data_IF_713469514795
#
_entry.id   IF_713469514795
#
_cell.length_a   1.000
_cell.length_b   1.000
_cell.length_c   1.000
_cell.angle_alpha   90.00
_cell.angle_beta   90.00
_cell.angle_gamma   90.00
#
_symmetry.space_group_name_H-M   'P 1'
#
loop_
_entity.id
_entity.type
_entity.pdbx_description
1 polymer ?
#
# COMPACT_ATOMS: atom_id res chain seq x y z
N UNK A 1 7.50 23.93 -24.91
CA UNK A 1 8.93 23.13 -24.66
C UNK A 1 8.06 21.79 -24.69
N UNK A 2 8.16 20.96 -25.70
CA UNK A 2 8.12 19.09 -25.70
C UNK A 2 9.07 18.77 -24.91
N UNK A 3 9.09 18.33 -23.66
CA UNK A 3 9.31 17.77 -22.93
C UNK A 3 9.57 16.15 -23.57
N UNK A 4 10.99 15.27 -23.96
CA UNK A 4 10.76 14.15 -24.18
C UNK A 4 9.75 13.36 -22.79
N UNK A 5 9.60 12.20 -23.26
CA UNK A 5 8.82 11.59 -22.75
C UNK A 5 9.68 10.73 -21.32
N UNK A 6 9.46 11.48 -19.79
CA UNK A 6 10.64 11.44 -18.59
C UNK A 6 10.37 9.31 -18.40
N UNK A 7 9.31 8.89 -19.48
CA UNK A 7 9.44 7.53 -19.47
C UNK A 7 10.56 6.82 -20.07
N UNK A 8 10.66 7.54 -21.17
CA UNK A 8 11.88 7.17 -22.12
C UNK A 8 13.26 7.25 -21.06
N UNK A 9 13.74 8.36 -20.45
CA UNK A 9 14.77 8.67 -19.82
C UNK A 9 14.84 7.14 -18.68
N UNK A 10 13.66 6.71 -18.09
CA UNK A 10 13.79 6.08 -16.88
C UNK A 10 14.02 4.75 -18.06
N UNK A 11 13.56 4.38 -19.25
CA UNK A 11 14.64 2.92 -19.52
C UNK A 11 15.75 2.60 -20.35
N UNK A 12 16.36 4.17 -19.94
CA UNK A 12 17.65 4.56 -20.56
C UNK A 12 19.02 3.61 -19.25
N UNK A 13 19.96 2.87 -19.35
CA UNK A 13 20.92 1.98 -18.42
C UNK A 13 21.40 2.99 -17.45
N UNK A 14 21.72 2.76 -16.51
CA UNK A 14 22.37 3.94 -15.66
C UNK A 14 23.56 4.90 -16.36
N UNK A 15 24.35 3.86 -16.96
CA UNK A 15 25.46 4.87 -17.83
C UNK A 15 25.20 5.61 -19.09
N UNK A 16 23.71 5.81 -19.27
CA UNK A 16 23.62 6.24 -20.54
C UNK A 16 22.38 7.49 -20.07
N UNK A 17 22.40 8.14 -18.79
CA UNK A 17 21.25 8.76 -17.75
C UNK A 17 22.58 10.26 -17.27
N UNK A 18 22.50 11.30 -18.33
CA UNK A 18 23.11 12.21 -18.12
C UNK A 18 22.78 12.71 -16.59
N UNK A 19 23.84 13.91 -16.04
CA UNK A 19 23.21 14.40 -14.71
C UNK A 19 21.94 15.59 -14.73
N UNK A 20 21.79 16.41 -15.98
CA UNK A 20 20.25 16.86 -15.91
C UNK A 20 19.34 15.70 -16.64
N UNK A 21 19.77 14.68 -16.66
CA UNK A 21 17.93 13.41 -17.18
C UNK A 21 18.26 13.13 -15.85
N UNK A 22 18.75 13.09 -14.61
CA UNK A 22 18.86 12.66 -13.12
C UNK A 22 18.11 13.80 -12.46
N UNK A 23 18.51 15.16 -12.40
CA UNK A 23 17.51 16.21 -11.94
C UNK A 23 16.38 16.30 -12.47
N UNK A 24 16.04 15.84 -13.83
CA UNK A 24 14.60 16.04 -14.44
C UNK A 24 13.74 14.90 -13.53
N UNK A 25 14.43 13.82 -13.68
CA UNK A 25 13.97 12.40 -13.12
C UNK A 25 13.27 12.52 -11.39
N UNK A 26 14.30 13.11 -10.81
CA UNK A 26 14.11 13.77 -9.53
C UNK A 26 13.02 14.40 -9.63
N UNK A 27 12.67 15.53 -9.87
CA UNK A 27 11.82 16.25 -9.84
C UNK A 27 10.77 15.91 -10.34
N UNK A 28 10.37 14.69 -11.21
CA UNK A 28 9.17 14.17 -11.70
C UNK A 28 8.83 13.08 -10.66
N UNK A 29 9.61 12.60 -10.57
CA UNK A 29 9.26 10.79 -9.27
C UNK A 29 9.21 11.64 -8.27
N UNK A 30 9.28 12.99 -7.57
CA UNK A 30 9.12 13.60 -6.02
C UNK A 30 7.75 14.32 -6.12
N UNK A 31 6.96 14.27 -7.23
CA UNK A 31 6.21 14.56 -7.53
C UNK A 31 4.51 13.80 -7.93
N UNK A 32 5.34 12.59 -8.70
CA UNK A 32 4.84 11.44 -8.62
C UNK A 32 3.96 10.33 -7.50
N UNK A 33 5.29 10.30 -6.47
CA UNK A 33 5.27 9.61 -5.90
C UNK A 33 5.54 10.24 -3.83
N UNK A 34 3.94 11.11 -4.18
CA UNK A 34 4.23 12.01 -2.46
C UNK A 34 5.20 11.02 -1.37
N UNK A 35 5.10 9.57 -1.02
CA UNK A 35 5.66 9.25 -0.12
C UNK A 35 6.98 8.78 -0.24
N UNK A 36 7.75 9.39 -1.07
CA UNK A 36 8.86 9.38 -1.04
C UNK A 36 9.65 10.87 -1.01
N UNK A 37 8.59 12.04 -0.81
CA UNK A 37 8.90 13.22 -1.02
C UNK A 37 9.84 13.79 0.72
N UNK A 38 9.85 12.63 1.64
CA UNK A 38 10.42 13.07 2.68
C UNK A 38 12.06 11.81 2.62
N UNK A 39 12.18 11.64 1.36
CA UNK A 39 13.52 11.17 1.16
C UNK A 39 14.56 12.05 0.52
N UNK A 40 15.60 11.65 1.48
CA UNK A 40 16.91 12.46 0.85
C UNK A 40 16.98 12.76 -1.15
N UNK A 41 17.51 13.87 -1.26
CA UNK A 41 18.16 13.77 -2.56
C UNK A 41 18.72 12.66 -3.33
N UNK A 42 20.01 11.92 -2.47
CA UNK A 42 20.78 11.36 -2.56
C UNK A 42 20.15 9.81 -3.04
N UNK A 43 18.84 9.73 -1.99
CA UNK A 43 18.30 8.74 -1.90
C UNK A 43 17.50 8.23 -3.47
N UNK A 44 16.41 9.22 -3.77
CA UNK A 44 15.71 9.38 -4.79
C UNK A 44 16.60 9.50 -6.12
N UNK A 45 17.95 10.00 -6.14
CA UNK A 45 18.82 9.78 -7.28
C UNK A 45 19.37 8.52 -7.54
N UNK A 46 19.61 7.64 -6.52
CA UNK A 46 19.71 6.25 -6.70
C UNK A 46 18.68 5.45 -7.77
N UNK A 47 17.53 5.52 -6.69
CA UNK A 47 16.46 5.35 -7.34
C UNK A 47 16.37 5.46 -9.15
N UNK A 48 15.96 6.67 -9.48
CA UNK A 48 16.10 6.91 -10.81
C UNK A 48 16.87 6.74 -11.65
N UNK A 49 18.02 6.58 -11.27
CA UNK A 49 19.26 6.08 -11.60
C UNK A 49 19.20 4.36 -11.89
N UNK A 50 19.57 3.48 -10.36
CA UNK A 50 19.65 2.12 -10.89
C UNK A 50 17.97 1.29 -10.78
N UNK A 51 17.04 1.83 -10.70
CA UNK A 51 15.90 1.20 -11.36
C UNK A 51 15.73 1.04 -12.10
N UNK A 52 14.70 -0.47 -12.98
CA UNK A 52 14.81 -0.97 -14.09
C UNK A 52 12.96 -0.52 -14.43
N UNK A 53 12.90 0.01 -15.65
CA UNK A 53 10.96 0.84 -15.99
C UNK A 53 10.58 -0.82 -16.81
N UNK A 54 9.59 -1.24 -15.97
CA UNK A 54 8.97 -2.05 -16.67
C UNK A 54 7.40 -1.71 -16.69
N UNK A 55 6.67 -2.13 -17.74
CA UNK A 55 5.11 -2.09 -18.27
C UNK A 55 4.59 -3.19 -17.99
N UNK A 56 3.74 -3.65 -16.91
CA UNK A 56 3.11 -4.75 -17.15
C UNK A 56 0.92 -4.65 -17.67
N UNK A 57 0.72 -5.62 -18.21
CA UNK A 57 -0.15 -5.64 -19.65
C UNK A 57 -1.29 -6.14 -18.03
N UNK A 58 -2.70 -5.51 -17.84
CA UNK A 58 -3.77 -6.13 -16.84
C UNK A 58 -3.61 -7.63 -16.82
N UNK A 59 -4.50 -7.86 -15.57
CA UNK A 59 -4.51 -9.26 -15.53
C UNK A 59 -2.72 -9.76 -15.18
N UNK A 60 -1.74 -9.60 -15.11
CA UNK A 60 -0.59 -10.30 -15.03
C UNK A 60 0.06 -10.65 -13.60
N UNK A 61 0.33 -11.52 -13.48
CA UNK A 61 0.74 -11.85 -11.73
C UNK A 61 2.78 -11.14 -11.34
N UNK A 62 2.46 -9.95 -10.99
CA UNK A 62 4.09 -9.24 -10.84
C UNK A 62 4.63 -10.56 -10.37
N UNK A 63 4.27 -10.63 -8.76
CA UNK A 63 4.84 -11.25 -8.30
C UNK A 63 3.65 -12.82 -7.65
N UNK A 64 4.04 -13.74 -7.10
CA UNK A 64 3.92 -14.71 -6.34
C UNK A 64 3.95 -15.04 -4.99
N UNK A 65 2.97 -15.68 -3.78
CA UNK A 65 3.29 -15.73 -3.04
C UNK A 65 3.77 -17.03 -2.79
N UNK A 66 5.11 -17.05 -1.77
CA UNK A 66 6.10 -18.41 -1.37
C UNK A 66 7.43 -18.27 -2.34
N UNK A 67 7.23 -17.57 -3.65
CA UNK A 67 8.28 -17.32 -4.30
C UNK A 67 9.98 -16.43 -3.73
N UNK A 68 10.82 -16.27 -4.02
CA UNK A 68 11.85 -15.85 -3.55
C UNK A 68 11.62 -14.29 -4.34
N UNK A 69 12.27 -13.31 -3.53
CA UNK A 69 12.11 -11.71 -3.78
C UNK A 69 13.23 -10.85 -3.87
N UNK A 70 14.09 -10.39 -4.53
CA UNK A 70 15.30 -9.94 -4.79
C UNK A 70 15.06 -8.02 -5.02
N UNK A 71 13.76 -8.06 -5.31
CA UNK A 71 13.39 -6.29 -5.50
C UNK A 71 12.06 -5.93 -4.96
N UNK A 72 12.05 -4.85 -5.02
CA UNK A 72 10.49 -4.02 -4.46
C UNK A 72 10.17 -2.93 -5.86
N UNK A 73 8.88 -3.08 -5.82
CA UNK A 73 8.54 -1.95 -7.26
C UNK A 73 7.74 -0.74 -6.53
N UNK A 74 8.02 0.50 -7.35
CA UNK A 74 7.09 1.54 -6.89
C UNK A 74 5.94 1.75 -8.67
N UNK A 75 5.04 2.02 -8.05
CA UNK A 75 3.87 1.92 -9.01
C UNK A 75 3.69 3.41 -9.35
N UNK A 76 4.48 3.93 -10.52
CA UNK A 76 4.29 5.12 -11.61
C UNK A 76 2.95 4.93 -12.00
N UNK A 77 2.16 4.06 -12.54
CA UNK A 77 0.58 4.33 -13.21
C UNK A 77 0.03 2.87 -13.15
N UNK A 78 -1.09 3.23 -12.52
CA UNK A 78 -1.96 1.61 -12.67
C UNK A 78 -2.23 1.52 -11.00
N UNK A 79 -3.09 0.52 -11.09
CA UNK A 79 -2.46 -0.39 -9.51
C UNK A 79 -2.90 -1.76 -9.89
N UNK A 80 -2.26 -2.09 -8.38
CA UNK A 80 -2.35 -3.60 -8.00
C UNK A 80 -3.15 -4.03 -6.58
N UNK A 81 -3.42 -5.61 -7.33
CA UNK A 81 -4.34 -6.01 -5.94
C UNK A 81 -3.50 -6.83 -5.58
N UNK A 82 -3.90 -7.11 -3.90
CA UNK A 82 -2.96 -7.96 -2.91
C UNK A 82 -3.51 -9.09 -2.67
N UNK A 83 -3.51 -10.08 -2.84
CA UNK A 83 -4.11 -11.61 -2.70
C UNK A 83 -2.83 -12.33 -1.80
N UNK A 84 -3.41 -12.91 -0.64
CA UNK A 84 -2.80 -14.20 -0.06
C UNK A 84 -3.69 -15.69 0.78
N UNK A 85 -2.60 -15.90 0.37
CA UNK A 85 -3.51 -17.02 1.09
C UNK A 85 -3.27 -17.58 2.33
N UNK A 86 -4.36 -18.15 3.42
CA UNK A 86 -4.54 -18.37 4.83
C UNK A 86 -3.01 -19.89 4.79
N UNK A 87 -1.94 -19.31 4.54
CA UNK A 87 -0.83 -20.88 4.98
C UNK A 87 -0.48 -20.77 6.30
N UNK A 88 -0.76 -22.19 7.02
CA UNK A 88 -0.74 -22.32 8.44
C UNK A 88 0.23 -21.48 8.84
N UNK A 89 -0.13 -20.56 9.94
CA UNK A 89 0.65 -19.77 10.96
C UNK A 89 1.97 -20.55 11.56
N UNK A 90 2.87 -20.04 9.97
CA UNK A 90 4.34 -19.81 10.54
C UNK A 90 4.89 -18.56 11.45
N UNK A 91 5.41 -18.30 12.26
CA UNK A 91 5.49 -17.05 13.08
C UNK A 91 6.67 -16.27 12.49
N UNK A 92 6.96 -16.29 11.17
CA UNK A 92 8.34 -16.06 10.66
C UNK A 92 8.37 -14.28 10.95
N UNK A 93 9.21 -14.50 11.75
CA UNK A 93 8.84 -12.60 12.07
C UNK A 93 9.80 -11.77 11.30
N UNK A 94 8.61 -11.47 10.25
CA UNK A 94 8.86 -10.37 8.87
C UNK A 94 8.95 -8.95 9.10
N UNK A 95 10.13 -8.92 10.11
CA UNK A 95 10.11 -7.29 10.65
C UNK A 95 11.60 -7.21 11.44
N UNK A 96 12.20 -8.49 11.87
CA UNK A 96 13.61 -8.72 12.27
C UNK A 96 14.83 -8.42 10.93
N UNK A 97 15.60 -7.55 11.48
CA UNK A 97 17.15 -7.11 10.14
C UNK A 97 17.78 -8.56 9.96
N UNK A 98 17.85 -8.56 8.80
CA UNK A 98 18.62 -10.23 8.46
C UNK A 98 20.39 -9.79 8.42
N UNK A 99 20.66 -10.58 9.36
CA UNK A 99 21.98 -10.57 9.32
C UNK A 99 22.92 -11.06 8.11
N UNK A 100 24.50 -10.29 8.23
CA UNK A 100 24.88 -10.42 7.04
C UNK A 100 25.38 -11.19 6.42
N UNK A 101 25.97 -12.53 7.32
CA UNK A 101 26.30 -13.72 6.42
C UNK A 101 25.24 -14.29 5.63
N UNK A 102 24.00 -14.56 5.71
CA UNK A 102 23.34 -15.00 4.45
C UNK A 102 23.27 -14.30 3.41
N UNK A 103 23.58 -13.27 3.11
CA UNK A 103 23.70 -12.47 1.82
C UNK A 103 23.83 -12.58 0.74
N UNK A 104 25.73 -13.12 0.75
CA UNK A 104 26.41 -13.85 -0.50
C UNK A 104 26.10 -15.22 -1.57
N UNK A 105 24.92 -15.42 -1.48
CA UNK A 105 24.31 -16.32 -1.75
C UNK A 105 23.67 -16.00 -3.19
N UNK A 106 22.85 -14.73 -2.98
CA UNK A 106 22.08 -14.69 -3.79
C UNK A 106 21.86 -13.29 -5.26
N UNK A 107 23.46 -13.14 -5.29
CA UNK A 107 23.69 -12.17 -6.64
C UNK A 107 23.56 -13.33 -7.67
N UNK A 108 23.25 -14.80 -7.83
CA UNK A 108 23.30 -15.53 -8.96
C UNK A 108 21.82 -15.53 -9.47
N UNK A 109 21.04 -15.06 -8.96
CA UNK A 109 19.45 -14.88 -9.80
C UNK A 109 19.09 -13.78 -10.37
N UNK A 110 19.86 -13.10 -10.66
CA UNK A 110 19.50 -11.45 -11.28
C UNK A 110 19.88 -11.81 -13.17
N UNK A 111 20.60 -12.91 -13.65
CA UNK A 111 20.80 -12.42 -15.28
C UNK A 111 19.80 -12.99 -16.22
N UNK A 112 18.55 -13.64 -15.65
CA UNK A 112 17.11 -13.35 -16.08
C UNK A 112 16.49 -12.79 -15.87
N UNK A 113 15.97 -11.52 -16.68
CA UNK A 113 15.59 -10.33 -17.24
C UNK A 113 13.97 -10.97 -16.21
N UNK A 114 13.43 -10.19 -15.91
CA UNK A 114 12.13 -10.05 -14.98
C UNK A 114 10.59 -10.72 -16.18
N UNK A 115 10.67 -12.05 -15.40
CA UNK A 115 9.91 -12.93 -16.43
C UNK A 115 8.33 -12.87 -16.00
N UNK A 116 7.47 -12.19 -16.81
CA UNK A 116 6.23 -11.67 -17.06
C UNK A 116 6.03 -13.51 -16.77
N UNK A 117 5.50 -13.50 -15.78
CA UNK A 117 4.47 -15.37 -15.63
C UNK A 117 3.22 -14.56 -16.01
N UNK A 118 2.67 -15.10 -17.22
CA UNK A 118 1.31 -14.59 -18.20
C UNK A 118 0.77 -16.20 -17.69
N UNK A 119 -0.57 -16.11 -16.74
CA UNK A 119 -1.12 -17.16 -16.08
C UNK A 119 -2.62 -16.87 -16.52
N UNK A 120 -3.08 -18.22 -17.07
CA UNK A 120 -4.18 -18.43 -18.34
C UNK A 120 -5.32 -17.52 -17.72
N UNK A 121 -6.50 -17.07 -18.11
CA UNK A 121 -7.17 -16.11 -18.14
C UNK A 121 -8.45 -17.37 -17.02
N UNK A 122 -8.28 -18.34 -17.46
CA UNK A 122 -9.30 -18.85 -16.13
C UNK A 122 -8.55 -19.07 -14.30
N UNK A 123 -7.38 -18.37 -14.79
CA UNK A 123 -6.93 -17.85 -13.07
C UNK A 123 -7.95 -16.94 -12.39
N UNK A 124 -9.03 -17.74 -11.74
CA UNK A 124 -10.04 -17.09 -10.54
C UNK A 124 -8.93 -16.51 -9.61
N UNK A 125 -9.23 -15.21 -8.57
CA UNK A 125 -9.04 -14.59 -7.86
C UNK A 125 -9.34 -15.69 -6.39
N UNK A 126 -9.48 -16.70 -6.70
CA UNK A 126 -9.98 -17.81 -5.32
C UNK A 126 -8.66 -18.37 -5.46
N UNK A 127 -7.61 -18.73 -6.37
CA UNK A 127 -6.59 -19.11 -6.40
C UNK A 127 -5.46 -18.52 -5.60
N UNK A 128 -5.31 -17.59 -5.75
CA UNK A 128 -4.66 -16.55 -5.10
C UNK A 128 -4.85 -16.31 -3.64
N UNK A 129 -6.15 -16.88 -3.13
CA UNK A 129 -6.24 -16.34 -1.64
C UNK A 129 -7.08 -15.22 -1.73
N UNK A 130 -7.25 -14.91 -0.36
CA UNK A 130 -8.19 -13.57 0.05
C UNK A 130 -7.49 -12.57 -0.62
N UNK A 131 -8.43 -11.69 -1.04
CA UNK A 131 -8.17 -10.58 -1.60
C UNK A 131 -8.14 -9.57 -0.48
N UNK A 132 -7.00 -8.49 -0.19
CA UNK A 132 -6.51 -7.83 0.91
C UNK A 132 -6.69 -6.49 1.04
N UNK A 133 -6.23 -6.08 -0.78
CA UNK A 133 -6.00 -4.65 -0.92
C UNK A 133 -5.77 -3.79 -1.96
N UNK A 134 -6.11 -2.94 -2.53
CA UNK A 134 -5.31 -2.49 -4.09
C UNK A 134 -4.78 -1.33 -3.66
N UNK A 135 -3.62 -1.41 -4.28
CA UNK A 135 -2.08 -0.17 -4.33
C UNK A 135 -2.15 0.40 -5.01
N UNK A 136 -2.17 1.46 -5.17
CA UNK A 136 -2.60 2.47 -6.15
C UNK A 136 -1.08 3.31 -6.71
N UNK A 137 -1.22 3.99 -8.05
CA UNK A 137 -0.22 4.81 -8.47
C UNK A 137 0.51 5.82 -7.55
N UNK A 138 1.94 5.68 -7.42
CA UNK A 138 2.53 6.47 -6.62
C UNK A 138 2.87 6.65 -5.14
N UNK A 139 2.43 4.62 -4.84
CA UNK A 139 3.19 3.79 -3.66
C UNK A 139 3.81 2.79 -4.15
N UNK A 140 4.56 2.04 -3.27
CA UNK A 140 5.04 0.99 -3.67
C UNK A 140 4.65 0.03 -2.94
N UNK A 141 5.52 -1.58 -3.36
CA UNK A 141 5.27 -2.95 -2.56
C UNK A 141 6.61 -3.67 -2.93
N UNK A 142 6.61 -4.77 -1.84
CA UNK A 142 7.05 -6.15 -1.95
C UNK A 142 8.39 -6.04 -1.21
N UNK A 143 8.67 -4.54 -0.46
CA UNK A 143 9.38 -4.53 0.93
C UNK A 143 9.71 -5.83 1.89
N UNK A 144 8.93 -6.02 2.37
CA UNK A 144 8.36 -7.40 3.55
C UNK A 144 9.32 -8.40 2.34
N UNK A 145 9.65 -8.93 1.45
CA UNK A 145 10.66 -9.53 0.98
C UNK A 145 11.74 -10.01 1.67
N UNK A 146 12.40 -8.09 1.08
CA UNK A 146 13.27 -7.86 1.59
C UNK A 146 13.89 -7.34 2.67
N UNK A 147 12.81 -7.86 3.80
CA UNK A 147 13.53 -7.75 5.36
C UNK A 147 13.08 -8.48 6.00
N UNK A 148 12.49 -10.15 5.04
CA UNK A 148 12.11 -11.44 5.62
C UNK A 148 14.18 -12.31 5.62
N UNK A 149 14.04 -13.14 6.41
CA UNK A 149 15.01 -13.99 6.52
C UNK A 149 15.22 -14.95 5.04
N UNK A 150 14.52 -15.29 4.71
CA UNK A 150 13.70 -16.30 3.31
C UNK A 150 14.03 -15.67 2.27
N UNK A 151 13.41 -13.94 2.39
CA UNK A 151 13.26 -13.73 1.19
C UNK A 151 11.75 -14.06 0.46
N UNK A 152 11.22 -14.55 1.06
CA UNK A 152 10.10 -15.06 0.32
C UNK A 152 8.89 -13.83 0.14
N UNK A 153 8.64 -13.91 -1.06
CA UNK A 153 6.62 -12.96 -1.58
C UNK A 153 5.84 -13.82 0.00
N UNK A 154 4.82 -12.39 0.48
CA UNK A 154 4.27 -12.82 1.36
C UNK A 154 2.70 -13.09 0.61
N UNK A 155 2.56 -12.40 -0.21
CA UNK A 155 1.33 -12.30 -0.48
C UNK A 155 1.82 -12.05 -2.42
N UNK A 156 0.95 -12.58 -3.01
CA UNK A 156 0.60 -12.20 -4.64
C UNK A 156 -0.14 -10.96 -4.75
N UNK A 157 0.50 -11.01 -5.65
CA UNK A 157 0.09 -9.07 -6.90
C UNK A 157 0.00 -9.11 -8.16
N UNK A 158 -0.89 -8.76 -8.32
CA UNK A 158 -1.85 -8.85 -9.37
C UNK A 158 -2.48 -7.41 -10.65
N UNK A 159 -1.68 -7.11 -11.21
CA UNK A 159 -2.05 -5.82 -12.15
C UNK A 159 -3.72 -5.93 -12.49
N UNK A 160 -4.13 -4.92 -11.95
CA UNK A 160 -5.76 -4.58 -12.54
C UNK A 160 -6.02 -4.00 -13.52
N UNK A 161 -5.18 -3.00 -13.86
CA UNK A 161 -4.93 -2.54 -15.36
C UNK A 161 -3.58 -2.78 -15.89
N UNK A 162 -3.06 -1.52 -16.88
CA UNK A 162 -2.04 -1.12 -17.54
C UNK A 162 -1.36 -0.81 -16.19
N UNK A 163 -0.22 -1.43 -15.88
CA UNK A 163 0.73 -0.59 -14.76
C UNK A 163 2.06 -0.56 -15.07
N UNK A 164 2.67 0.63 -14.56
CA UNK A 164 3.90 1.17 -15.03
C UNK A 164 4.35 1.22 -13.98
N UNK A 165 5.91 0.17 -13.77
CA UNK A 165 6.65 0.34 -12.06
C UNK A 165 8.16 0.81 -12.63
N UNK A 166 8.54 0.91 -11.42
CA UNK A 166 9.67 0.73 -10.93
C UNK A 166 10.50 0.06 -10.32
N UNK A 167 11.57 -1.34 -10.88
CA UNK A 167 12.22 -2.56 -9.82
C UNK A 167 13.12 -1.84 -9.73
N UNK A 168 13.32 -1.80 -8.53
CA UNK A 168 14.41 -1.39 -7.37
C UNK A 168 15.03 -2.72 -6.69
N UNK A 169 16.24 -2.98 -7.14
CA UNK A 169 17.10 -4.17 -6.55
C UNK A 169 17.55 -3.89 -5.30
N UNK A 170 17.66 -5.37 -4.27
CA UNK A 170 17.45 -5.10 -2.99
C UNK A 170 18.56 -4.12 -2.29
N UNK A 171 19.63 -4.13 -3.13
CA UNK A 171 20.89 -3.94 -2.52
C UNK A 171 20.49 -2.12 -2.39
N UNK A 172 20.12 -1.00 -3.84
CA UNK A 172 19.22 0.09 -3.57
C UNK A 172 18.11 0.02 -2.13
N UNK A 173 17.63 -0.90 -2.42
CA UNK A 173 16.34 -0.88 -1.44
C UNK A 173 17.09 -0.70 0.12
N UNK A 174 18.21 -1.63 0.42
CA UNK A 174 18.95 -1.76 1.54
C UNK A 174 19.97 -0.67 2.12
N UNK A 175 20.40 -0.02 1.18
CA UNK A 175 21.36 1.59 1.01
C UNK A 175 20.68 2.28 1.38
N UNK A 176 18.77 2.42 0.50
CA UNK A 176 18.28 3.22 0.75
C UNK A 176 17.19 3.81 1.51
N UNK A 177 16.43 2.52 2.29
CA UNK A 177 15.41 2.19 2.20
C UNK A 177 15.05 1.42 3.80
N UNK A 178 15.92 0.53 3.89
CA UNK A 178 15.62 -0.58 4.66
C UNK A 178 15.78 0.64 6.44
N UNK A 179 16.40 1.89 6.61
CA UNK A 179 16.41 2.24 7.48
C UNK A 179 15.16 3.02 7.78
N UNK A 180 14.37 3.72 7.44
CA UNK A 180 13.42 4.58 7.11
C UNK A 180 12.19 3.71 7.63
N UNK A 181 12.00 2.97 6.58
CA UNK A 181 10.80 1.38 6.72
C UNK A 181 10.68 0.81 7.71
N UNK A 182 11.45 0.65 8.08
CA UNK A 182 12.00 -0.57 9.71
C UNK A 182 11.09 0.32 10.62
N UNK A 183 12.43 1.53 10.35
CA UNK A 183 11.57 2.68 11.63
C UNK A 183 9.81 2.95 11.40
N UNK A 184 9.33 3.61 10.13
CA UNK A 184 8.16 3.60 10.04
C UNK A 184 7.49 2.32 10.96
N UNK A 185 7.62 1.28 10.04
CA UNK A 185 6.83 -0.03 10.27
C UNK A 185 6.86 -0.20 12.36
N UNK A 186 7.91 -0.19 12.66
CA UNK A 186 8.18 -0.30 14.29
C UNK A 186 7.46 0.66 14.41
N UNK A 187 6.99 1.82 14.47
CA UNK A 187 6.37 2.84 15.04
C UNK A 187 4.78 2.61 14.83
N UNK A 188 4.69 1.84 13.63
CA UNK A 188 3.15 1.64 13.75
C UNK A 188 3.02 0.40 13.96
N UNK A 189 3.85 -0.67 14.38
CA UNK A 189 3.47 -2.03 15.32
C UNK A 189 3.59 -1.59 16.83
N UNK A 190 4.70 -0.69 17.27
CA UNK A 190 4.50 -0.42 18.86
C UNK A 190 2.93 0.12 18.65
N UNK A 191 2.49 0.73 17.91
CA UNK A 191 1.05 2.10 17.62
C UNK A 191 0.10 0.43 18.33
N UNK A 192 -0.13 -0.44 17.37
CA UNK A 192 -0.88 -1.50 17.22
C UNK A 192 -1.00 -2.35 18.65
N UNK A 193 0.44 -2.54 19.01
CA UNK A 193 0.71 -3.56 20.36
C UNK A 193 0.19 -2.98 21.70
N UNK A 194 -0.30 -1.30 21.51
CA UNK A 194 -0.57 -0.60 22.59
C UNK A 194 -1.90 -1.07 22.97
N UNK A 195 -2.92 -1.38 21.83
CA UNK A 195 -4.57 -1.81 21.52
C UNK A 195 -4.27 -3.47 22.23
N UNK A 196 -5.04 -3.18 23.29
CA UNK A 196 -5.30 -4.69 24.05
C UNK A 196 -6.31 -5.45 22.47
N UNK A 197 -6.84 -4.32 22.10
CA UNK A 197 -7.93 -5.27 21.08
C UNK A 197 -6.95 -6.57 20.16
N UNK A 198 -5.83 -6.12 19.87
CA UNK A 198 -4.79 -6.68 18.96
C UNK A 198 -4.23 -7.77 19.65
N UNK A 199 -4.22 -7.81 21.02
CA UNK A 199 -3.27 -8.55 21.95
C UNK A 199 -2.83 -10.22 21.41
N UNK A 200 -4.04 -10.55 21.07
CA UNK A 200 -3.87 -11.84 20.91
C UNK A 200 -3.95 -12.50 18.75
N UNK A 201 -4.17 -10.91 18.22
CA UNK A 201 -3.35 -11.27 17.05
C UNK A 201 -2.02 -11.74 16.70
N UNK A 202 -1.54 -13.04 15.49
CA UNK A 202 -0.53 -13.49 15.12
C UNK A 202 -0.12 -12.54 14.74
N UNK A 203 1.28 -12.67 14.63
CA UNK A 203 2.48 -11.37 14.76
C UNK A 203 2.25 -10.46 12.64
N UNK A 204 2.30 -12.20 12.10
CA UNK A 204 1.78 -11.46 10.75
C UNK A 204 0.82 -10.70 10.62
N UNK A 205 -0.49 -10.54 11.15
CA UNK A 205 -2.05 -10.54 11.19
C UNK A 205 -1.50 -8.91 11.77
N UNK A 206 -0.38 -8.82 12.02
CA UNK A 206 -0.59 -7.14 13.08
C UNK A 206 0.80 -6.29 12.41
N UNK A 207 1.89 -7.10 11.17
CA UNK A 207 2.50 -6.60 10.40
C UNK A 207 1.92 -6.04 9.35
N UNK A 208 0.63 -7.12 8.52
CA UNK A 208 -0.46 -6.62 7.83
C UNK A 208 -1.76 -5.42 8.05
N UNK A 209 -1.28 -5.23 9.52
CA UNK A 209 -2.41 -4.32 9.95
C UNK A 209 -1.69 -2.98 10.09
N UNK A 210 0.00 -2.93 10.17
CA UNK A 210 0.95 -1.53 10.44
C UNK A 210 0.46 -1.33 9.10
N UNK A 211 0.95 -2.41 8.24
CA UNK A 211 0.98 -1.86 6.81
C UNK A 211 -0.03 -1.11 6.12
N UNK A 212 -1.26 -1.78 6.22
CA UNK A 212 -2.46 -1.29 6.07
C UNK A 212 -2.76 0.48 6.76
N UNK A 213 -2.37 0.52 7.73
CA UNK A 213 -2.26 1.94 8.89
C UNK A 213 -2.06 3.49 7.74
N UNK A 214 -2.63 3.99 7.44
CA UNK A 214 -2.42 5.37 7.00
C UNK A 214 -2.34 6.36 7.99
N UNK A 215 -1.27 7.65 8.32
CA UNK A 215 -1.78 8.30 9.25
C UNK A 215 -2.25 10.22 8.83
N UNK A 216 -3.62 9.80 9.19
CA UNK A 216 -4.16 10.98 8.27
C UNK A 216 -3.76 12.69 9.53
N UNK A 217 -3.67 14.05 8.98
CA UNK A 217 -3.84 15.03 9.74
C UNK A 217 -5.06 15.65 9.20
N UNK A 218 -6.15 16.27 9.79
CA UNK A 218 -7.06 16.85 9.89
C UNK A 218 -7.15 18.21 11.11
N UNK A 219 -7.54 19.12 10.24
CA UNK A 219 -8.29 20.20 10.59
C UNK A 219 -9.52 20.08 11.11
N UNK A 220 -9.91 21.30 12.27
CA UNK A 220 -11.12 21.62 12.60
C UNK A 220 -11.94 21.87 11.99
N UNK A 221 -13.48 20.82 11.56
CA UNK A 221 -14.15 21.02 10.88
C UNK A 221 -14.08 20.44 9.72
N UNK A 222 -13.11 19.01 9.52
CA UNK A 222 -13.38 18.39 8.56
C UNK A 222 -13.97 17.17 9.10
N UNK A 223 -14.79 16.56 8.21
CA UNK A 223 -15.61 14.89 8.27
C UNK A 223 -14.60 13.95 8.09
N UNK A 224 -14.78 13.30 8.88
CA UNK A 224 -13.58 12.15 8.74
C UNK A 224 -14.92 10.86 8.46
N UNK A 225 -15.98 10.88 8.73
CA UNK A 225 -16.92 9.50 8.26
C UNK A 225 -18.36 10.35 8.06
N UNK A 226 -18.97 10.23 6.85
CA UNK A 226 -20.58 10.65 6.97
C UNK A 226 -21.35 9.42 7.34
N UNK A 227 -23.01 9.56 7.35
CA UNK A 227 -23.69 8.84 7.77
C UNK A 227 -24.44 8.42 6.70
N UNK A 228 -24.62 7.20 6.55
CA UNK A 228 -25.24 6.38 5.61
C UNK A 228 -24.17 6.28 4.25
N UNK A 229 -22.83 6.74 4.64
CA UNK A 229 -21.33 6.13 3.55
C UNK A 229 -21.48 4.60 3.88
N UNK A 230 -20.65 3.60 2.55
CA UNK A 230 -20.24 2.48 2.82
C UNK A 230 -19.38 2.31 3.58
N UNK A 231 -19.02 1.03 4.65
CA UNK A 231 -17.89 1.49 5.17
C UNK A 231 -16.79 1.06 4.36
N UNK A 232 -16.04 2.01 4.61
CA UNK A 232 -14.17 2.22 4.16
C UNK A 232 -13.01 1.98 5.07
N UNK A 233 -13.34 1.95 6.40
CA UNK A 233 -12.35 0.92 7.39
C UNK A 233 -12.55 1.27 8.59
N UNK A 234 -11.63 1.47 9.48
CA UNK A 234 -11.02 2.10 10.81
C UNK A 234 -10.42 2.93 10.75
N UNK A 235 -11.19 3.92 11.54
CA UNK A 235 -10.33 5.01 11.96
C UNK A 235 -9.73 5.40 13.65
N UNK A 236 -8.23 5.38 13.80
CA UNK A 236 -7.72 5.11 15.39
C UNK A 236 -7.37 6.69 15.59
N UNK A 237 -8.08 7.42 16.30
CA UNK A 237 -8.08 8.56 16.61
C UNK A 237 -6.41 8.43 17.98
N UNK A 238 -5.56 8.88 17.21
CA UNK A 238 -4.38 9.16 17.91
C UNK A 238 -4.13 10.10 18.89
N UNK A 239 -4.50 11.72 18.19
CA UNK A 239 -4.62 12.74 19.00
C UNK A 239 -5.61 13.44 18.72
N UNK A 240 -5.97 14.50 19.29
CA UNK A 240 -6.99 15.42 19.48
C UNK A 240 -8.69 15.07 19.84
N UNK A 241 -9.61 15.98 19.51
CA UNK A 241 -10.67 15.46 19.61
C UNK A 241 -11.41 15.33 18.61
N UNK A 242 -13.07 14.32 18.60
CA UNK A 242 -13.67 14.00 17.51
C UNK A 242 -15.44 14.13 17.92
N UNK A 243 -16.08 14.68 17.46
CA UNK A 243 -17.30 14.97 17.49
C UNK A 243 -18.34 14.01 17.32
N UNK A 244 -18.78 13.19 17.71
CA UNK A 244 -19.98 12.20 16.66
C UNK A 244 -21.24 13.14 16.99
N UNK A 245 -21.95 12.87 15.38
CA UNK A 245 -23.24 13.45 15.59
C UNK A 245 -23.86 12.62 14.55
N UNK A 246 -24.85 12.35 14.86
CA UNK A 246 -25.97 11.15 14.05
C UNK A 246 -27.07 12.05 13.94
N UNK A 247 -27.42 11.72 12.75
CA UNK A 247 -29.20 11.96 12.16
C UNK A 247 -29.67 10.71 12.79
N UNK A 248 -30.27 10.97 14.00
CA UNK A 248 -31.23 10.03 14.69
C UNK A 248 -32.02 8.95 13.16
N UNK A 249 -32.53 9.91 12.50
CA UNK A 249 -33.95 9.84 11.23
C UNK A 249 -33.51 8.78 10.31
N UNK A 250 -32.23 8.47 10.21
CA UNK A 250 -31.70 7.86 9.16
C UNK A 250 -31.20 6.46 9.39
N UNK A 251 -31.57 6.10 10.87
CA UNK A 251 -31.50 4.69 11.83
C UNK A 251 -32.58 4.45 12.85
N UNK A 252 -33.84 4.34 11.82
CA UNK A 252 -35.46 4.09 12.20
C UNK A 252 -35.18 2.96 13.40
N UNK A 253 -34.42 1.88 12.80
CA UNK A 253 -34.02 0.51 13.54
C UNK A 253 -33.69 0.29 14.83
N UNK A 254 -32.85 1.29 14.91
CA UNK A 254 -31.99 1.20 16.28
C UNK A 254 -32.28 2.46 16.68
N UNK A 255 -32.95 3.26 16.30
CA UNK A 255 -33.86 4.50 17.32
C UNK A 255 -34.98 4.63 17.16
N UNK A 256 -35.89 3.90 17.87
CA UNK A 256 -37.50 3.05 17.39
C UNK A 256 -38.00 4.10 17.69
N UNK A 257 -38.28 4.67 19.28
CA UNK A 257 -38.05 5.83 19.94
C UNK A 257 -38.79 7.13 19.62
N UNK A 258 -37.36 7.59 18.77
CA UNK A 258 -37.36 8.80 18.12
C UNK A 258 -37.85 9.18 16.50
N UNK A 259 -37.94 7.71 16.02
CA UNK A 259 -38.39 7.02 15.07
C UNK A 259 -39.86 7.08 14.86
N UNK A 260 -40.93 7.08 16.10
CA UNK A 260 -41.61 7.00 16.27
C UNK A 260 -42.38 8.47 16.44
N UNK A 261 -42.04 9.23 17.03
CA UNK A 261 -42.25 10.71 17.54
C UNK A 261 -41.87 11.63 16.65
N UNK A 262 -40.54 11.43 15.76
CA UNK A 262 -40.76 11.93 14.09
C UNK A 262 -41.96 11.60 13.38
N UNK A 263 -42.18 10.20 13.30
CA UNK A 263 -43.54 10.07 12.29
C UNK A 263 -45.08 10.78 13.05
N UNK A 264 -45.34 10.65 14.28
CA UNK A 264 -46.47 11.57 14.84
C UNK A 264 -46.04 12.97 14.60
N UNK A 265 -44.68 13.39 14.61
CA UNK A 265 -45.09 15.04 14.39
C UNK A 265 -45.18 15.44 12.99
N UNK A 266 -44.23 14.43 11.98
CA UNK A 266 -44.92 14.63 10.41
C UNK A 266 -46.39 14.78 10.40
N UNK A 267 -46.91 13.40 10.61
CA UNK A 267 -48.38 13.15 10.83
C UNK A 267 -49.40 14.47 11.05
N UNK A 268 -48.93 14.91 12.38
CA UNK A 268 -49.79 16.20 13.15
C UNK A 268 -49.74 17.62 12.07
N UNK A 269 -48.19 17.71 11.59
CA UNK A 269 -48.05 18.68 10.57
C UNK A 269 -48.57 18.44 9.29
N UNK A 270 -48.71 17.61 8.62
CA UNK A 270 -49.53 17.23 7.81
C UNK A 270 -51.47 17.22 7.67
N UNK A 271 -51.59 17.08 9.15
CA UNK A 271 -53.08 17.35 9.23
C UNK A 271 -53.06 19.28 9.46
N UNK A 272 -52.34 19.55 10.21
CA UNK A 272 -52.39 21.28 10.11
C UNK A 272 -52.25 21.79 8.78
N UNK A 273 -51.81 21.36 7.59
CA UNK A 273 -51.60 21.96 6.09
C UNK A 273 -52.91 21.66 5.59
N UNK A 274 -53.65 20.41 6.04
CA UNK A 274 -54.91 20.08 5.25
C UNK A 274 -56.46 20.74 5.95
N UNK A 275 -56.24 21.48 6.59
CA UNK A 275 -56.83 22.47 7.19
C UNK A 275 -56.76 24.21 6.61
#
# INVERSE_FOLDING_TARGET
>A
MSFPNLIDLLKLSPEEKTEEDLNRLISWFTKICPTFRELDRSITRSIVRESTYISVPKRVVITQQGERGDCFYIIISGAVSVYQQKTLDTDDDLGSPVSDDSMQSLDSHISKGFEIKQYPPSLHSSYFGNFISNIDSGKAFGELALMSKDCNRTATIVAVDGVELLVVRRQVYLDCFLDHQTQELHTKRSFIEKYRLFRDWPVRQKTNLAMALHLYKLTTGNCIVSQGEPFNGLHFLIKGQVRLVIDNYQHPKQFKKLASELAEHITQNKQKISR
#
